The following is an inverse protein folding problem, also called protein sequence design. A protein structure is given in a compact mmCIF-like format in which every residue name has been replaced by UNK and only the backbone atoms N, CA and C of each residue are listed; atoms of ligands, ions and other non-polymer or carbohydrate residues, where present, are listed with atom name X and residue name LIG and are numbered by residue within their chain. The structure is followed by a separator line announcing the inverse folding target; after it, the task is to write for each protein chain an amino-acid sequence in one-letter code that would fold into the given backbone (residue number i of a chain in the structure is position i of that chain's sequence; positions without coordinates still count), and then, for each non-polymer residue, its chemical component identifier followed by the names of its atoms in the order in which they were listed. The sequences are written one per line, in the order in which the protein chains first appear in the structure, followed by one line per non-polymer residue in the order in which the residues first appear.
data_IF_418281435186
#
_entry.id   IF_418281435186
#
_cell.length_a   1.000
_cell.length_b   1.000
_cell.length_c   1.000
_cell.angle_alpha   90.00
_cell.angle_beta   90.00
_cell.angle_gamma   90.00
#
_symmetry.space_group_name_H-M   'P 1'
#
loop_
_entity.id
_entity.type
_entity.pdbx_description
1 polymer ?
#
# COMPACT_ATOMS: atom_id res chain seq x y z
N UNK A 1 -47.46 -19.62 -96.04
CA UNK A 1 -47.36 -20.81 -95.51
C UNK A 1 -45.95 -20.77 -95.54
N UNK A 2 -45.79 -20.88 -93.56
CA UNK A 2 -44.01 -21.14 -93.57
C UNK A 2 -42.75 -21.00 -94.46
N UNK A 3 -42.11 -20.04 -93.47
CA UNK A 3 -41.66 -20.27 -91.89
C UNK A 3 -40.20 -19.16 -91.80
N UNK A 4 -40.31 -18.60 -90.56
CA UNK A 4 -39.34 -17.87 -89.74
C UNK A 4 -39.03 -18.75 -88.75
N UNK A 5 -37.33 -19.26 -88.68
CA UNK A 5 -37.23 -19.82 -87.70
C UNK A 5 -36.21 -18.76 -87.15
N UNK A 6 -36.50 -17.85 -85.59
CA UNK A 6 -35.03 -17.32 -85.37
C UNK A 6 -34.62 -18.36 -84.15
N UNK A 7 -33.49 -18.46 -84.04
CA UNK A 7 -32.88 -19.21 -83.23
C UNK A 7 -31.91 -18.47 -82.59
N UNK A 8 -32.43 -18.40 -80.98
CA UNK A 8 -31.86 -17.21 -79.77
C UNK A 8 -30.33 -17.47 -79.48
N UNK A 9 -29.80 -16.61 -79.33
CA UNK A 9 -28.62 -16.70 -79.12
C UNK A 9 -28.27 -16.51 -77.74
N UNK A 10 -27.76 -17.64 -76.85
CA UNK A 10 -27.32 -17.82 -75.77
C UNK A 10 -25.90 -17.15 -75.44
N UNK A 11 -25.69 -15.63 -75.13
CA UNK A 11 -24.47 -15.60 -74.05
C UNK A 11 -24.52 -14.53 -72.39
N UNK A 12 -23.73 -14.96 -71.44
CA UNK A 12 -22.42 -14.06 -71.53
C UNK A 12 -21.29 -14.81 -70.13
N UNK A 13 -20.53 -14.65 -70.16
CA UNK A 13 -19.58 -13.60 -68.57
C UNK A 13 -19.55 -14.72 -67.83
N UNK A 14 -18.52 -14.89 -67.54
CA UNK A 14 -17.11 -14.52 -66.88
C UNK A 14 -17.02 -13.86 -65.45
N UNK A 15 -16.32 -14.32 -65.02
CA UNK A 15 -15.49 -13.51 -63.53
C UNK A 15 -16.21 -14.59 -62.61
N UNK A 16 -15.27 -15.60 -62.43
CA UNK A 16 -14.60 -15.96 -61.25
C UNK A 16 -13.93 -15.44 -60.42
N UNK A 17 -14.66 -14.11 -59.75
CA UNK A 17 -13.58 -13.70 -58.86
C UNK A 17 -14.66 -13.86 -57.53
N UNK A 18 -13.44 -14.19 -56.33
CA UNK A 18 -14.00 -14.18 -54.78
C UNK A 18 -14.53 -13.05 -54.55
N UNK A 19 -15.80 -12.86 -53.98
CA UNK A 19 -16.05 -11.19 -53.41
C UNK A 19 -15.62 -11.35 -52.15
N UNK A 20 -15.03 -10.06 -52.71
CA UNK A 20 -14.73 -9.16 -51.75
C UNK A 20 -15.27 -9.32 -50.23
N UNK A 21 -14.38 -9.93 -49.51
CA UNK A 21 -15.39 -9.96 -48.24
C UNK A 21 -15.18 -8.38 -47.38
N UNK A 22 -16.01 -8.05 -46.78
CA UNK A 22 -16.62 -7.05 -46.06
C UNK A 22 -15.77 -7.00 -45.01
N UNK A 23 -15.21 -6.01 -44.72
CA UNK A 23 -14.56 -5.85 -43.35
C UNK A 23 -15.43 -6.46 -42.05
N UNK A 24 -15.41 -7.30 -41.59
CA UNK A 24 -16.24 -6.98 -40.74
C UNK A 24 -16.04 -5.58 -39.66
N UNK A 25 -17.49 -4.92 -39.33
CA UNK A 25 -17.54 -3.93 -39.07
C UNK A 25 -17.62 -3.82 -37.40
N UNK A 26 -16.38 -4.20 -36.95
CA UNK A 26 -15.93 -3.41 -35.58
C UNK A 26 -17.75 -2.63 -34.91
N UNK A 27 -18.10 -2.87 -34.34
CA UNK A 27 -19.07 -2.15 -33.61
C UNK A 27 -18.29 -0.63 -33.05
N UNK A 28 -18.62 0.39 -33.40
CA UNK A 28 -17.83 1.57 -33.18
C UNK A 28 -17.80 1.35 -31.26
N UNK A 29 -18.61 1.01 -30.91
CA UNK A 29 -18.24 1.14 -29.02
C UNK A 29 -16.89 0.13 -28.63
N UNK A 30 -16.83 -1.00 -29.68
CA UNK A 30 -15.85 -2.21 -29.26
C UNK A 30 -14.38 -1.60 -29.48
N UNK A 31 -14.26 -0.55 -30.87
CA UNK A 31 -13.23 0.05 -31.02
C UNK A 31 -13.09 1.16 -29.68
N UNK A 32 -13.89 1.65 -29.07
CA UNK A 32 -13.87 2.56 -28.69
C UNK A 32 -13.12 2.04 -26.87
N UNK A 33 -13.82 0.61 -26.37
CA UNK A 33 -13.44 0.08 -25.58
C UNK A 33 -11.56 -0.39 -25.92
N UNK A 34 -11.64 -0.80 -27.01
CA UNK A 34 -10.36 -1.01 -27.14
C UNK A 34 -9.13 -0.03 -26.66
N UNK A 35 -9.28 1.17 -27.52
CA UNK A 35 -8.66 2.59 -27.30
C UNK A 35 -8.38 2.98 -25.46
N UNK A 36 -9.62 2.77 -24.92
CA UNK A 36 -9.50 3.40 -23.69
C UNK A 36 -8.29 1.88 -22.85
N UNK A 37 -8.75 0.45 -23.23
CA UNK A 37 -8.45 -0.08 -22.86
C UNK A 37 -6.64 -0.16 -23.22
N UNK A 38 -5.89 0.27 -23.96
CA UNK A 38 -4.95 0.84 -24.60
C UNK A 38 -4.03 1.95 -23.72
N UNK A 39 -5.05 2.62 -23.34
CA UNK A 39 -4.91 4.11 -22.70
C UNK A 39 -4.47 4.00 -21.10
N UNK A 40 -5.39 2.98 -20.41
CA UNK A 40 -5.26 2.57 -19.41
C UNK A 40 -4.11 1.73 -18.57
N UNK A 41 -3.69 0.51 -20.14
CA UNK A 41 -2.30 -0.06 -19.94
C UNK A 41 -1.29 0.80 -20.39
N UNK A 42 -1.05 1.41 -20.96
CA UNK A 42 -0.28 2.56 -21.21
C UNK A 42 0.32 3.53 -19.72
N UNK A 43 -0.94 3.77 -19.27
CA UNK A 43 -0.86 4.74 -17.80
C UNK A 43 -0.13 3.66 -16.75
N UNK A 44 -0.57 2.10 -16.31
CA UNK A 44 -0.29 1.77 -15.78
C UNK A 44 1.77 1.34 -15.65
N UNK A 45 1.89 1.04 -17.10
CA UNK A 45 3.22 0.60 -17.48
C UNK A 45 3.65 2.15 -16.65
N UNK A 46 3.67 3.41 -17.53
CA UNK A 46 3.84 4.42 -17.07
C UNK A 46 3.90 4.54 -15.30
N UNK A 47 2.80 4.25 -14.76
CA UNK A 47 2.79 4.33 -13.01
C UNK A 47 3.82 3.22 -12.55
N UNK A 48 3.96 2.11 -12.96
CA UNK A 48 5.16 1.01 -12.60
C UNK A 48 6.31 1.78 -12.85
N UNK A 49 6.91 1.63 -13.97
CA UNK A 49 8.19 2.13 -14.43
C UNK A 49 8.71 3.78 -13.35
N UNK A 50 8.04 5.05 -13.30
CA UNK A 50 7.98 5.69 -12.66
C UNK A 50 7.94 5.56 -11.13
N UNK A 51 7.24 4.64 -10.61
CA UNK A 51 7.31 4.05 -9.44
C UNK A 51 5.96 5.26 -8.61
N UNK A 52 5.28 4.37 -7.72
CA UNK A 52 3.89 5.35 -7.26
C UNK A 52 4.74 6.29 -5.79
N UNK A 53 5.59 6.16 -5.16
CA UNK A 53 6.34 7.12 -4.54
C UNK A 53 6.28 8.40 -4.84
N UNK A 54 6.01 8.93 -6.33
CA UNK A 54 5.74 10.38 -6.77
C UNK A 54 4.47 10.29 -6.37
N UNK A 55 3.06 9.66 -6.94
CA UNK A 55 1.92 9.58 -6.64
C UNK A 55 1.59 9.51 -5.31
N UNK A 56 2.14 8.69 -4.10
CA UNK A 56 1.89 8.47 -2.99
C UNK A 56 1.37 10.22 -2.19
N UNK A 57 2.46 11.10 -2.56
CA UNK A 57 2.20 12.02 -0.91
C UNK A 57 1.29 13.13 -1.32
N UNK A 58 0.37 12.99 -2.69
CA UNK A 58 -0.80 13.17 -3.17
C UNK A 58 -2.41 12.91 -2.54
N UNK A 59 -1.58 10.90 -2.23
CA UNK A 59 -2.76 10.24 -2.06
C UNK A 59 -2.99 10.18 -0.42
N UNK A 60 -1.60 9.78 0.30
CA UNK A 60 -1.70 10.28 1.58
C UNK A 60 -2.62 10.32 2.40
N UNK A 61 -3.69 9.66 2.98
CA UNK A 61 -5.03 10.02 3.70
C UNK A 61 -4.68 10.91 5.02
N UNK A 62 -4.74 11.78 5.00
CA UNK A 62 -4.54 13.03 5.98
C UNK A 62 -5.27 12.27 7.59
N UNK A 63 -5.71 11.75 7.91
CA UNK A 63 -6.03 10.76 8.77
C UNK A 63 -5.62 9.17 8.59
N UNK A 64 -4.79 8.53 8.92
CA UNK A 64 -4.42 6.62 8.55
C UNK A 64 -4.92 6.93 10.53
N UNK A 65 -5.20 7.10 11.17
CA UNK A 65 -5.53 6.04 12.65
C UNK A 65 -6.02 5.33 12.60
N UNK A 66 -7.41 4.85 12.02
CA UNK A 66 -7.59 3.55 11.97
C UNK A 66 -7.49 2.55 10.94
N UNK A 67 -6.26 2.65 10.00
CA UNK A 67 -6.12 1.83 9.34
C UNK A 67 -4.37 1.72 10.52
N UNK A 68 -4.11 2.43 11.15
CA UNK A 68 -2.99 1.86 12.12
C UNK A 68 -3.95 0.97 13.12
N UNK A 69 -5.05 1.09 13.39
CA UNK A 69 -5.92 0.43 14.64
C UNK A 69 -6.31 -0.90 13.72
N UNK A 70 -6.56 -0.67 12.93
CA UNK A 70 -6.62 -2.32 12.21
C UNK A 70 -5.79 -3.00 11.87
N UNK A 71 -4.91 -2.37 11.30
CA UNK A 71 -3.27 -3.21 11.21
C UNK A 71 -3.09 -3.74 12.79
N UNK A 72 -2.81 -2.88 13.66
CA UNK A 72 -2.41 -3.55 15.33
C UNK A 72 -2.97 -4.34 15.76
N UNK A 73 -4.83 -3.79 15.26
CA UNK A 73 -5.54 -5.72 15.73
C UNK A 73 -5.43 -6.74 15.09
N UNK A 74 -5.07 -6.70 13.78
CA UNK A 74 -4.74 -7.28 13.12
C UNK A 74 -3.77 -8.12 13.27
N UNK A 75 -2.42 -7.76 13.95
CA UNK A 75 -1.22 -8.50 14.18
C UNK A 75 -1.20 -8.98 15.65
N UNK A 76 -2.01 -8.34 16.67
CA UNK A 76 -2.52 -8.50 17.87
C UNK A 76 -3.39 -9.87 17.79
N UNK A 77 -4.59 -9.84 17.08
CA UNK A 77 -5.12 -11.25 17.10
C UNK A 77 -4.51 -12.29 16.31
N UNK A 78 -3.72 -12.43 15.38
CA UNK A 78 -2.56 -13.31 14.93
C UNK A 78 -1.58 -13.68 15.59
N UNK A 79 -0.88 -13.11 16.70
CA UNK A 79 0.10 -13.10 17.73
C UNK A 79 0.98 -13.03 16.99
N UNK A 80 1.26 -12.38 15.92
CA UNK A 80 2.49 -11.62 15.31
C UNK A 80 2.63 -10.47 15.71
N UNK A 81 4.24 -11.02 16.80
CA UNK A 81 4.70 -10.25 17.62
C UNK A 81 6.05 -9.24 16.90
N UNK A 82 6.55 -9.85 15.45
CA UNK A 82 7.05 -9.20 14.73
C UNK A 82 6.54 -8.04 14.30
N UNK A 83 5.12 -7.88 13.54
CA UNK A 83 4.24 -6.74 12.73
C UNK A 83 3.79 -5.52 14.38
N UNK A 84 3.84 -6.34 15.63
CA UNK A 84 3.04 -5.36 16.73
C UNK A 84 4.40 -4.66 17.55
N UNK A 85 5.80 -5.66 17.54
CA UNK A 85 6.22 -4.79 18.36
C UNK A 85 7.73 -4.04 17.63
N UNK A 86 7.60 -4.31 16.24
CA UNK A 86 8.95 -3.96 15.42
C UNK A 86 8.44 -3.36 14.52
N UNK A 87 7.33 -3.23 13.94
CA UNK A 87 7.40 -2.86 12.61
C UNK A 87 6.54 -1.64 12.92
N UNK A 88 7.71 -0.31 12.37
CA UNK A 88 7.49 1.11 12.34
C UNK A 88 6.60 1.32 11.39
N UNK A 89 5.61 2.30 11.76
CA UNK A 89 4.35 2.95 11.66
C UNK A 89 4.62 4.53 11.58
N UNK A 90 3.46 5.40 10.33
CA UNK A 90 3.62 6.48 10.58
C UNK A 90 2.04 6.91 11.06
N UNK A 91 1.86 7.46 12.20
CA UNK A 91 0.04 8.06 12.68
C UNK A 91 -0.01 9.77 12.13
N UNK A 92 -0.68 9.82 11.27
CA UNK A 92 -1.50 11.00 11.52
C UNK A 92 -2.65 11.21 11.32
N UNK A 93 -3.20 12.53 12.32
CA UNK A 93 -3.98 12.92 12.65
C UNK A 93 -4.73 13.92 11.87
N UNK A 94 -5.96 14.28 11.33
CA UNK A 94 -6.38 15.34 10.82
C UNK A 94 -6.23 16.53 11.52
N UNK A 95 -6.29 16.31 12.84
CA UNK A 95 -6.69 17.58 13.66
C UNK A 95 -5.40 18.32 14.27
N UNK A 96 -4.08 18.21 13.70
CA UNK A 96 -3.27 19.22 13.95
C UNK A 96 -1.91 18.77 14.39
N UNK A 97 -0.77 18.97 13.56
CA UNK A 97 1.07 19.12 14.01
C UNK A 97 1.16 18.00 14.41
N UNK A 98 1.02 16.72 14.88
CA UNK A 98 2.05 15.78 15.48
C UNK A 98 1.38 14.54 14.53
N UNK A 99 2.54 14.56 13.70
CA UNK A 99 2.66 13.36 13.03
C UNK A 99 3.81 12.05 13.70
N UNK A 100 3.40 11.41 14.58
CA UNK A 100 3.52 10.42 15.04
C UNK A 100 4.70 9.33 14.14
N UNK A 101 6.33 10.02 13.98
CA UNK A 101 6.89 8.82 13.01
C UNK A 101 7.63 7.38 14.05
N UNK A 102 7.74 6.56 13.03
CA UNK A 102 8.55 5.08 13.42
C UNK A 102 7.73 4.54 14.53
N UNK A 103 6.58 4.96 15.22
CA UNK A 103 5.99 4.12 16.24
C UNK A 103 5.64 3.07 15.91
N UNK A 104 5.45 1.73 17.07
CA UNK A 104 5.24 0.67 16.92
C UNK A 104 3.64 0.30 17.46
N UNK A 105 2.95 -0.52 17.05
CA UNK A 105 1.71 -1.11 17.81
C UNK A 105 1.75 -1.16 19.49
N UNK A 106 3.04 -1.78 20.02
CA UNK A 106 3.47 -1.93 21.14
C UNK A 106 3.15 -0.43 21.83
N UNK A 107 3.80 0.54 21.46
CA UNK A 107 4.27 1.62 21.93
C UNK A 107 2.65 2.62 21.96
N UNK A 108 1.85 2.38 20.70
CA UNK A 108 0.81 2.99 20.90
C UNK A 108 -0.44 2.40 21.83
N UNK A 109 -0.33 1.36 22.19
CA UNK A 109 -1.35 0.97 23.12
C UNK A 109 -0.72 1.06 24.13
N UNK A 110 0.66 1.33 25.05
CA UNK A 110 0.52 1.72 25.69
C UNK A 110 0.38 3.06 26.50
N UNK A 111 1.04 3.94 25.32
CA UNK A 111 1.08 5.81 25.85
C UNK A 111 0.46 6.17 25.08
N UNK A 112 -0.49 5.64 24.11
CA UNK A 112 -1.12 6.10 23.06
C UNK A 112 -2.33 5.74 22.95
N UNK A 113 -3.56 4.83 23.84
CA UNK A 113 -4.52 4.25 23.93
C UNK A 113 -5.51 5.74 23.06
N UNK A 114 -5.58 6.56 23.52
CA UNK A 114 -6.15 7.65 23.17
C UNK A 114 -6.67 7.37 21.64
N UNK A 115 -5.99 6.61 21.03
CA UNK A 115 -6.20 6.76 19.23
C UNK A 115 -7.01 5.28 19.50
N UNK A 116 -7.65 4.48 19.80
CA UNK A 116 -8.37 3.21 19.98
C UNK A 116 -7.75 2.21 19.91
N UNK A 117 -6.53 2.09 20.23
CA UNK A 117 -5.24 0.93 20.19
C UNK A 117 -5.32 0.14 21.53
N UNK A 118 -6.22 -0.90 21.80
CA UNK A 118 -6.56 -1.85 22.63
C UNK A 118 -4.90 -2.61 22.76
N UNK A 119 -4.70 -3.01 23.76
CA UNK A 119 -3.55 -3.67 24.96
C UNK A 119 -3.43 -4.68 24.16
N UNK A 120 -2.64 -5.67 24.10
CA UNK A 120 -2.24 -6.95 23.37
C UNK A 120 -1.57 -7.30 24.46
N UNK A 121 -1.99 -9.39 24.55
CA UNK A 121 -1.11 -9.70 25.44
C UNK A 121 0.52 -10.41 24.89
N UNK A 122 0.63 -9.86 23.85
CA UNK A 122 2.29 -10.24 23.35
C UNK A 122 3.07 -9.31 24.37
N UNK A 123 4.22 -9.82 24.65
CA UNK A 123 5.37 -9.64 25.27
C UNK A 123 6.38 -8.92 24.04
N UNK A 124 6.82 -7.81 24.09
CA UNK A 124 7.58 -7.23 23.27
C UNK A 124 9.17 -7.08 23.94
N UNK A 125 9.46 -7.24 25.37
CA UNK A 125 10.77 -7.32 25.81
C UNK A 125 11.01 -6.14 25.61
N UNK A 126 10.79 -4.99 25.20
CA UNK A 126 10.80 -3.46 25.11
C UNK A 126 10.03 -2.53 26.23
N UNK A 127 10.81 -1.79 26.89
CA UNK A 127 11.02 -1.05 27.99
C UNK A 127 10.46 0.51 27.63
N UNK A 128 9.22 0.69 28.16
CA UNK A 128 9.23 2.62 27.34
C UNK A 128 9.58 3.13 28.41
N UNK A 129 10.04 4.37 27.83
CA UNK A 129 10.41 5.12 28.94
C UNK A 129 10.05 6.63 28.27
N UNK A 130 9.58 7.64 29.22
CA UNK A 130 8.63 8.75 28.74
C UNK A 130 9.62 9.99 28.69
N UNK A 131 11.07 9.54 28.49
CA UNK A 131 12.24 10.64 28.54
C UNK A 131 12.37 10.79 27.02
N UNK A 132 12.77 12.50 26.72
CA UNK A 132 12.61 13.19 25.47
C UNK A 132 13.83 13.03 24.74
N UNK A 133 15.00 12.24 25.32
CA UNK A 133 16.47 12.46 24.96
C UNK A 133 16.79 11.49 25.72
N UNK A 134 17.88 10.67 24.65
CA UNK A 134 18.89 9.77 24.61
C UNK A 134 19.64 9.55 26.05
N UNK A 135 20.24 10.78 26.82
CA UNK A 135 20.87 10.20 27.26
C UNK A 135 19.81 10.02 29.02
N UNK A 136 18.65 10.65 29.09
CA UNK A 136 17.90 9.98 30.09
C UNK A 136 17.54 9.18 29.75
N UNK A 137 16.51 8.55 28.25
CA UNK A 137 16.49 7.57 28.38
C UNK A 137 17.23 6.09 28.76
N UNK A 138 18.59 6.74 28.49
CA UNK A 138 19.11 5.27 29.05
C UNK A 138 19.28 5.12 30.38
N UNK A 139 18.89 5.72 31.36
CA UNK A 139 18.32 5.85 32.94
C UNK A 139 17.49 4.37 32.84
N UNK A 140 16.60 4.51 32.31
CA UNK A 140 15.56 3.28 31.84
C UNK A 140 15.86 2.06 31.58
N UNK A 141 17.12 1.62 31.27
CA UNK A 141 17.91 0.42 31.07
C UNK A 141 17.61 -0.40 32.29
N UNK A 142 17.30 -1.41 32.58
CA UNK A 142 17.29 -2.40 33.84
C UNK A 142 18.57 -2.44 34.19
N UNK A 143 18.98 -2.57 35.13
CA UNK A 143 20.12 -3.09 36.58
C UNK A 143 20.02 -4.19 36.88
N UNK A 144 20.82 -4.86 37.22
CA UNK A 144 20.83 -6.21 37.81
C UNK A 144 21.84 -6.32 39.22
N UNK A 145 21.99 -6.05 40.45
CA UNK A 145 23.20 -6.00 40.70
C UNK A 145 24.35 -4.76 40.29
N UNK A 146 23.58 -3.48 40.49
CA UNK A 146 24.21 -2.49 39.94
C UNK A 146 24.50 -1.59 38.44
N UNK A 147 24.48 -3.43 37.52
CA UNK A 147 25.06 -3.23 36.36
C UNK A 147 23.74 -3.02 35.71
N UNK A 148 23.96 -2.40 34.32
CA UNK A 148 22.65 -2.70 33.02
C UNK A 148 22.76 -4.22 32.48
N UNK A 149 21.96 -4.57 32.25
CA UNK A 149 21.69 -5.50 31.32
C UNK A 149 21.52 -5.15 29.88
N UNK A 150 22.78 -5.77 29.71
CA UNK A 150 22.83 -5.43 28.02
C UNK A 150 21.59 -6.36 27.19
N UNK A 151 21.73 -5.70 25.98
CA UNK A 151 20.68 -6.12 25.06
C UNK A 151 18.94 -5.98 25.15
N UNK A 152 19.01 -5.09 26.31
CA UNK A 152 17.66 -4.75 26.41
C UNK A 152 17.20 -3.34 25.54
N UNK A 153 15.66 -2.98 25.09
CA UNK A 153 15.71 -2.09 24.45
C UNK A 153 14.93 -1.13 25.22
N UNK A 154 15.43 -0.14 25.18
CA UNK A 154 14.17 1.09 25.68
C UNK A 154 13.91 1.88 24.56
N UNK A 155 12.34 2.53 24.21
CA UNK A 155 12.24 3.15 23.12
C UNK A 155 11.40 4.24 24.13
N UNK A 156 11.66 5.42 23.15
CA UNK A 156 11.39 6.88 23.77
C UNK A 156 11.25 7.89 22.51
N UNK A 157 9.81 8.77 22.74
CA UNK A 157 9.67 10.12 21.76
C UNK A 157 10.50 10.93 21.80
N UNK A 158 10.65 11.24 20.98
CA UNK A 158 12.25 12.71 20.86
C UNK A 158 10.72 14.05 20.80
N UNK A 159 11.61 14.73 20.54
CA UNK A 159 11.04 15.93 20.43
C UNK A 159 10.50 16.12 19.05
N UNK A 160 10.40 15.59 18.10
CA UNK A 160 10.32 15.62 16.69
C UNK A 160 9.21 14.71 16.17
N UNK A 161 8.45 14.05 18.11
CA UNK A 161 7.43 12.79 17.26
C UNK A 161 8.02 11.61 16.91
N UNK A 162 9.59 11.43 17.41
CA UNK A 162 10.05 10.38 16.36
C UNK A 162 10.04 9.10 17.14
N UNK A 163 9.71 8.07 17.49
CA UNK A 163 9.90 6.77 18.52
C UNK A 163 11.39 6.48 17.99
N UNK A 164 12.25 6.68 19.24
CA UNK A 164 13.85 6.17 18.90
C UNK A 164 13.79 4.62 19.70
N UNK A 165 14.50 3.95 19.33
CA UNK A 165 14.85 2.81 20.01
C UNK A 165 16.42 2.79 20.38
N UNK A 166 16.67 2.73 21.44
CA UNK A 166 18.05 2.52 22.20
C UNK A 166 18.49 0.98 22.63
N UNK A 167 18.94 0.27 22.58
CA UNK A 167 19.95 -0.87 23.16
C UNK A 167 20.78 -0.38 24.20
N UNK A 168 19.98 -0.96 25.64
CA UNK A 168 20.79 -0.86 26.70
C UNK A 168 22.28 -1.51 26.38
N UNK A 169 23.43 -0.99 26.81
CA UNK A 169 25.06 -1.42 26.52
C UNK A 169 25.81 -1.81 27.69
N UNK A 170 26.26 -3.08 28.00
CA UNK A 170 26.69 -3.24 29.62
C UNK A 170 27.71 -1.98 29.96
N UNK A 171 27.52 -1.37 30.60
CA UNK A 171 28.70 -0.57 31.27
C UNK A 171 29.36 -1.23 32.52
#
# INVERSE_FOLDING_TARGET
MYNKKEVKRISPHSSFFPKNQRGQGLSTNAIILIILGVIVLVMLVFGFIAGWDNIAPWIKPSNNVKTIVDACSIACSTNNVYDYCRVKRELNTEEKTETLKNVTCYYLSEEKSQYGIEKCSIDCDIILSDEINLDNAKTACPKENNRVIAGKLVQYLDTKNTLITHTCSAE
#
